data_IF_908298474166
#
_entry.id   IF_908298474166
#
_cell.length_a   1.000
_cell.length_b   1.000
_cell.length_c   1.000
_cell.angle_alpha   90.00
_cell.angle_beta   90.00
_cell.angle_gamma   90.00
#
_symmetry.space_group_name_H-M   'P 1'
#
loop_
_entity.id
_entity.type
_entity.pdbx_description
1 polymer ?
#
# COMPACT_ATOMS: atom_id res chain seq x y z
N UNK A 1 4.29 2.09 -34.92
CA UNK A 1 3.97 1.83 -33.74
C UNK A 1 2.85 2.95 -33.50
N UNK A 2 1.66 2.85 -33.88
CA UNK A 2 0.28 4.35 -32.87
C UNK A 2 0.51 4.79 -31.87
N UNK A 3 0.97 6.06 -31.88
CA UNK A 3 1.11 6.52 -30.39
C UNK A 3 -0.68 7.02 -30.65
N UNK A 4 -1.15 6.50 -29.42
CA UNK A 4 -2.18 6.85 -29.04
C UNK A 4 -2.26 8.17 -28.15
N UNK A 5 -2.53 9.16 -28.81
CA UNK A 5 -2.40 10.63 -27.89
C UNK A 5 -3.72 10.63 -27.47
N UNK A 6 -4.26 11.12 -26.22
CA UNK A 6 -5.42 11.44 -25.97
C UNK A 6 -5.66 13.18 -25.71
N UNK A 7 -7.13 13.32 -25.68
CA UNK A 7 -7.05 15.02 -25.63
C UNK A 7 -6.52 15.70 -24.77
N UNK A 8 -5.93 14.98 -23.66
CA UNK A 8 -5.35 15.77 -22.91
C UNK A 8 -3.83 15.71 -23.17
N UNK A 9 -3.41 15.23 -24.02
CA UNK A 9 -1.98 15.13 -24.16
C UNK A 9 -1.97 16.36 -25.30
N UNK A 10 -2.92 16.58 -26.27
CA UNK A 10 -2.70 17.06 -27.13
C UNK A 10 -3.35 18.82 -26.75
N UNK A 11 -4.50 18.99 -25.40
CA UNK A 11 -4.59 20.34 -24.76
C UNK A 11 -3.28 20.94 -23.64
N UNK A 12 -2.66 20.07 -23.08
CA UNK A 12 -1.69 20.41 -22.18
C UNK A 12 -2.13 19.78 -20.62
N UNK A 13 -3.63 19.33 -20.51
CA UNK A 13 -3.71 18.78 -19.17
C UNK A 13 -3.95 17.36 -19.09
N UNK A 14 -3.60 17.46 -17.57
CA UNK A 14 -3.82 16.61 -17.08
C UNK A 14 -4.70 15.57 -17.14
N UNK A 15 -4.70 14.29 -17.68
CA UNK A 15 -5.68 13.46 -17.19
C UNK A 15 -5.58 12.56 -15.64
N UNK A 16 -6.80 12.26 -15.62
CA UNK A 16 -6.71 11.67 -14.09
C UNK A 16 -5.93 10.46 -13.87
N UNK A 17 -6.54 9.86 -15.04
CA UNK A 17 -5.03 8.27 -15.20
C UNK A 17 -3.72 8.71 -15.35
N UNK A 18 -3.16 9.54 -16.03
CA UNK A 18 -2.10 10.23 -16.11
C UNK A 18 -1.83 10.76 -14.92
N UNK A 19 -2.30 11.67 -13.96
CA UNK A 19 -2.13 11.66 -12.67
C UNK A 19 -2.00 10.38 -11.82
N UNK A 20 -2.62 9.15 -11.81
CA UNK A 20 -2.72 8.03 -11.26
C UNK A 20 -1.38 7.49 -11.62
N UNK A 21 -1.35 7.22 -12.91
CA UNK A 21 0.68 6.71 -13.02
C UNK A 21 1.83 7.57 -12.47
N UNK A 22 1.44 9.11 -12.65
CA UNK A 22 2.47 9.73 -11.80
C UNK A 22 2.58 9.87 -9.99
N UNK A 23 1.77 9.33 -9.72
CA UNK A 23 1.99 9.07 -7.87
C UNK A 23 1.99 7.77 -7.81
N UNK A 24 1.96 7.02 -9.02
CA UNK A 24 2.52 5.39 -8.48
C UNK A 24 1.11 4.86 -7.56
N UNK A 25 -0.10 5.45 -8.04
CA UNK A 25 -1.25 4.79 -7.85
C UNK A 25 -2.18 4.45 -8.17
N UNK A 26 -3.30 3.53 -7.71
CA UNK A 26 -4.11 3.06 -8.53
C UNK A 26 -5.66 3.90 -8.45
N UNK A 27 -6.49 3.71 -9.76
CA UNK A 27 -7.63 4.43 -9.31
C UNK A 27 -8.79 3.89 -9.00
N UNK A 28 -9.65 4.23 -7.94
CA UNK A 28 -10.30 3.40 -7.33
C UNK A 28 -11.67 3.07 -8.50
N UNK A 29 -12.29 3.86 -9.41
CA UNK A 29 -12.87 3.06 -10.37
C UNK A 29 -12.75 4.12 -11.52
N UNK A 30 -12.91 3.28 -12.31
CA UNK A 30 -12.01 4.44 -14.00
C UNK A 30 -12.93 4.88 -14.77
N UNK A 31 -14.46 4.65 -14.19
CA UNK A 31 -15.45 5.52 -15.33
C UNK A 31 -15.99 6.65 -14.25
N UNK A 32 -15.42 7.06 -13.11
CA UNK A 32 -15.19 8.52 -12.41
C UNK A 32 -14.53 9.15 -12.94
N UNK A 33 -13.12 8.20 -12.82
CA UNK A 33 -11.55 9.10 -13.47
C UNK A 33 -11.89 9.36 -15.12
N UNK A 34 -12.82 9.00 -15.71
CA UNK A 34 -12.96 9.24 -17.49
C UNK A 34 -14.56 10.52 -17.34
N UNK A 35 -14.65 10.63 -16.48
CA UNK A 35 -15.99 11.80 -15.77
C UNK A 35 -15.12 12.87 -15.31
N UNK A 36 -14.19 12.78 -14.78
CA UNK A 36 -13.63 13.67 -14.24
C UNK A 36 -12.29 14.32 -15.00
N UNK A 37 -11.79 13.36 -15.88
CA UNK A 37 -11.18 13.72 -16.50
C UNK A 37 -11.88 14.36 -18.09
N UNK A 38 -12.91 14.75 -18.52
CA UNK A 38 -14.11 14.99 -19.34
C UNK A 38 -13.96 16.66 -18.81
N UNK A 39 -14.30 16.73 -17.85
CA UNK A 39 -14.72 17.82 -17.19
C UNK A 39 -12.83 18.95 -17.02
N UNK A 40 -12.29 18.61 -17.13
CA UNK A 40 -10.72 18.94 -16.96
C UNK A 40 -10.36 19.66 -18.83
N UNK A 41 -11.03 18.44 -19.47
CA UNK A 41 -10.71 18.44 -21.13
C UNK A 41 -11.68 19.69 -21.66
N UNK A 42 -12.82 19.52 -21.10
CA UNK A 42 -14.43 21.01 -21.45
C UNK A 42 -13.68 22.00 -20.53
N UNK A 43 -12.79 22.07 -19.79
CA UNK A 43 -12.30 23.34 -19.43
C UNK A 43 -13.18 24.09 -17.95
N UNK A 44 -14.03 22.97 -17.12
CA UNK A 44 -14.78 22.81 -16.06
C UNK A 44 -13.47 22.72 -14.88
N UNK A 45 -13.85 23.88 -13.96
CA UNK A 45 -13.12 23.79 -12.75
C UNK A 45 -13.04 22.44 -12.23
N UNK A 46 -12.25 22.12 -11.67
CA UNK A 46 -11.59 20.48 -11.38
C UNK A 46 -10.84 20.85 -10.34
N UNK A 47 -11.32 20.78 -8.90
CA UNK A 47 -10.46 21.10 -7.60
C UNK A 47 -9.54 19.50 -7.08
N UNK A 48 -8.28 19.80 -7.12
CA UNK A 48 -7.32 18.92 -6.55
C UNK A 48 -7.18 19.06 -5.40
N UNK A 49 -7.73 17.68 -4.60
CA UNK A 49 -7.63 17.76 -2.82
C UNK A 49 -6.15 16.68 -2.84
N UNK A 50 -5.46 17.44 -2.63
CA UNK A 50 -3.93 16.58 -1.92
C UNK A 50 -3.47 16.73 -0.53
N UNK A 51 -3.26 15.54 0.33
CA UNK A 51 -3.33 15.67 1.95
C UNK A 51 -1.99 16.38 2.12
N UNK A 52 -1.05 17.04 1.00
CA UNK A 52 -0.21 18.36 1.56
C UNK A 52 -0.47 19.18 1.21
N UNK A 53 -1.75 19.64 0.52
CA UNK A 53 -2.20 20.94 0.41
C UNK A 53 -3.52 21.27 0.94
N UNK A 54 -3.99 20.56 1.90
CA UNK A 54 -5.16 20.79 2.91
C UNK A 54 -4.23 21.19 4.34
N UNK A 55 -4.48 22.42 4.87
CA UNK A 55 -3.99 22.45 6.09
C UNK A 55 -5.03 21.40 7.13
N UNK A 56 -3.93 20.99 7.92
CA UNK A 56 -4.28 20.47 8.98
C UNK A 56 -4.43 18.87 8.63
N UNK A 57 -4.51 18.27 7.52
CA UNK A 57 -5.10 16.74 7.18
C UNK A 57 -3.66 15.95 6.92
N UNK A 58 -3.58 14.81 7.77
CA UNK A 58 -2.58 14.21 7.34
C UNK A 58 -2.69 13.34 5.90
N UNK A 59 -2.02 12.37 5.48
CA UNK A 59 -2.26 11.53 4.65
C UNK A 59 -3.16 10.42 4.46
N UNK A 60 -3.79 10.48 6.02
CA UNK A 60 -4.63 9.11 6.54
C UNK A 60 -6.43 10.63 6.41
N UNK A 61 -6.71 10.79 5.29
CA UNK A 61 -7.98 11.88 5.63
C UNK A 61 -8.94 10.33 5.67
N UNK A 62 -9.83 10.89 6.66
CA UNK A 62 -11.05 9.94 6.62
C UNK A 62 -12.41 10.46 5.89
N UNK A 63 -12.37 11.85 5.51
CA UNK A 63 -13.59 12.31 5.28
C UNK A 63 -12.59 14.24 4.72
N UNK A 64 -13.89 14.45 3.09
CA UNK A 64 -13.37 15.48 3.00
C UNK A 64 -15.12 15.98 3.08
N UNK A 65 -14.78 17.81 2.65
CA UNK A 65 -15.99 18.75 2.60
C UNK A 65 -15.87 19.36 1.14
N UNK A 66 -16.92 19.56 0.48
CA UNK A 66 -17.03 19.85 -0.77
C UNK A 66 -18.02 21.11 -0.76
N UNK A 67 -17.71 22.60 -0.71
CA UNK A 67 -18.30 23.55 -0.68
C UNK A 67 -18.74 24.17 -1.89
N UNK A 68 -19.59 23.72 -2.75
CA UNK A 68 -20.27 23.98 -3.87
C UNK A 68 -21.79 24.70 -4.18
N UNK A 69 -21.68 25.21 -5.22
CA UNK A 69 -22.81 26.08 -5.95
C UNK A 69 -23.81 25.28 -6.41
N UNK A 70 -22.63 23.60 -7.04
CA UNK A 70 -23.42 22.90 -8.31
C UNK A 70 -23.65 21.98 -7.90
N UNK A 71 -24.92 21.72 -8.50
CA UNK A 71 -26.19 21.03 -8.12
C UNK A 71 -25.08 19.05 -8.06
N UNK A 72 -24.26 19.18 -9.29
CA UNK A 72 -23.44 18.16 -9.20
C UNK A 72 -22.23 17.85 -9.35
N UNK A 73 -21.54 17.19 -8.34
CA UNK A 73 -20.05 17.54 -8.21
C UNK A 73 -19.98 15.74 -8.81
N UNK A 74 -18.40 15.87 -9.69
CA UNK A 74 -18.10 14.95 -9.66
C UNK A 74 -16.94 14.32 -8.81
N UNK A 75 -16.29 13.43 -8.64
CA UNK A 75 -15.20 13.15 -7.31
C UNK A 75 -14.96 11.52 -7.51
N UNK A 76 -13.25 12.16 -7.88
CA UNK A 76 -12.57 10.50 -7.91
C UNK A 76 -11.82 10.16 -6.73
N UNK A 77 -11.32 9.18 -6.60
CA UNK A 77 -10.67 8.74 -5.15
C UNK A 77 -9.42 8.39 -6.13
N UNK A 78 -8.19 8.31 -5.29
CA UNK A 78 -6.81 8.04 -5.74
C UNK A 78 -6.38 7.54 -4.72
N UNK A 79 -6.01 6.24 -5.01
CA UNK A 79 -5.31 4.88 -3.97
C UNK A 79 -3.52 5.15 -3.85
N UNK A 80 -3.09 5.42 -3.53
CA UNK A 80 -1.61 5.70 -3.70
C UNK A 80 -1.07 4.20 -3.14
N UNK A 81 -0.47 4.05 -3.75
CA UNK A 81 0.44 2.68 -3.67
C UNK A 81 1.84 2.86 -2.75
N UNK A 82 1.60 3.21 -1.48
CA UNK A 82 2.42 3.52 -0.34
C UNK A 82 2.82 2.65 0.54
N UNK A 83 2.10 1.81 0.89
CA UNK A 83 1.91 0.75 1.74
C UNK A 83 2.63 -0.37 1.57
N UNK A 84 3.58 -0.57 2.35
CA UNK A 84 4.49 -2.11 2.51
C UNK A 84 4.42 -2.43 3.82
N UNK A 85 4.00 -4.17 3.19
CA UNK A 85 3.57 -4.80 4.46
C UNK A 85 5.02 -5.95 4.75
N UNK A 86 5.11 -6.30 5.81
CA UNK A 86 5.83 -7.69 6.81
C UNK A 86 4.95 -8.60 6.72
N UNK A 87 5.62 -9.43 6.55
CA UNK A 87 5.08 -10.86 7.19
C UNK A 87 5.56 -11.19 7.98
N UNK A 88 5.54 -12.44 9.01
CA UNK A 88 5.54 -13.69 9.26
C UNK A 88 4.35 -14.74 9.51
N UNK A 89 4.83 -15.80 9.31
CA UNK A 89 3.56 -16.85 9.30
C UNK A 89 4.11 -17.78 9.82
N UNK A 90 3.42 -19.06 10.22
CA UNK A 90 3.74 -20.48 10.87
C UNK A 90 4.03 -21.33 9.01
N UNK A 91 4.45 -22.42 9.47
CA UNK A 91 4.66 -23.14 8.04
C UNK A 91 3.31 -23.82 8.30
N UNK A 92 2.79 -23.93 6.44
CA UNK A 92 2.14 -24.82 6.11
C UNK A 92 0.55 -24.25 6.34
N UNK A 93 0.67 -22.99 6.49
CA UNK A 93 -0.69 -21.96 6.64
C UNK A 93 -1.68 -21.74 5.18
N UNK A 94 -2.63 -21.67 5.33
CA UNK A 94 -3.35 -21.61 4.45
C UNK A 94 -3.37 -20.57 3.55
N UNK A 95 -3.83 -20.14 2.51
CA UNK A 95 -3.55 -18.79 1.63
C UNK A 95 -5.04 -18.32 2.44
N UNK A 96 -5.99 -19.03 1.80
CA UNK A 96 -7.38 -18.71 2.56
C UNK A 96 -7.00 -17.69 3.69
N UNK A 97 -6.37 -17.90 4.50
CA UNK A 97 -6.07 -17.66 5.74
C UNK A 97 -5.58 -16.14 6.29
N UNK A 98 -4.21 -16.33 5.25
CA UNK A 98 -3.57 -15.25 4.92
C UNK A 98 -4.30 -14.15 4.69
N UNK A 99 -5.38 -14.19 3.53
CA UNK A 99 -5.96 -13.00 2.85
C UNK A 99 -6.95 -12.63 4.07
N UNK A 100 -7.82 -13.55 4.39
CA UNK A 100 -8.74 -13.09 5.70
C UNK A 100 -8.07 -12.14 6.62
N UNK A 101 -6.65 -12.75 7.36
CA UNK A 101 -5.97 -11.62 7.97
C UNK A 101 -5.58 -10.63 7.77
N UNK A 102 -4.84 -10.77 6.82
CA UNK A 102 -4.41 -9.32 6.03
C UNK A 102 -5.31 -8.55 5.93
N UNK A 103 -6.95 -9.12 4.99
CA UNK A 103 -7.77 -8.20 4.65
C UNK A 103 -8.55 -7.24 6.10
N UNK A 104 -8.67 -8.28 7.23
CA UNK A 104 -8.82 -7.76 9.03
C UNK A 104 -7.67 -6.64 8.98
N UNK A 105 -6.67 -7.57 9.15
CA UNK A 105 -5.69 -6.28 9.63
C UNK A 105 -5.74 -4.78 8.43
N UNK A 106 -5.92 -4.67 7.85
CA UNK A 106 -5.77 -3.61 6.77
C UNK A 106 -7.16 -2.75 6.82
N UNK A 107 -8.30 -3.42 7.37
CA UNK A 107 -9.76 -2.51 7.50
C UNK A 107 -9.89 -1.93 8.77
N UNK A 108 -8.90 -3.22 9.78
CA UNK A 108 -8.56 -2.61 10.98
C UNK A 108 -8.09 -0.89 10.99
N UNK A 109 -7.10 -0.45 10.19
CA UNK A 109 -6.00 0.06 10.18
C UNK A 109 -7.13 1.62 9.28
N UNK A 110 -8.27 0.86 8.32
CA UNK A 110 -8.81 1.90 7.48
C UNK A 110 -8.11 2.06 6.00
N UNK A 111 -7.16 1.10 6.17
CA UNK A 111 -6.67 0.79 4.75
C UNK A 111 -7.32 0.32 3.28
N UNK A 112 -6.93 0.53 2.08
CA UNK A 112 -7.21 0.17 1.12
C UNK A 112 -6.26 -1.28 0.43
N UNK A 113 -6.97 -2.42 0.11
CA UNK A 113 -5.85 -3.17 0.17
C UNK A 113 -5.04 -2.76 -1.25
N UNK A 114 -5.66 -2.09 -2.47
CA UNK A 114 -5.38 -1.73 -3.39
C UNK A 114 -3.63 -0.48 -3.52
N UNK A 115 -3.85 -0.35 -1.76
CA UNK A 115 -2.34 0.78 -1.72
C UNK A 115 -1.36 -0.01 -1.22
N UNK A 116 -1.07 -1.06 -0.89
CA UNK A 116 -0.17 -2.11 -1.02
C UNK A 116 0.89 -1.81 -2.20
N UNK A 117 1.60 -1.88 -1.77
CA UNK A 117 2.75 -1.80 -2.65
C UNK A 117 3.47 -3.28 -2.97
N UNK A 118 3.83 -3.54 -1.79
CA UNK A 118 4.43 -4.89 -1.66
C UNK A 118 4.60 -5.50 -0.40
N UNK A 119 4.71 -6.99 -0.30
CA UNK A 119 4.76 -7.12 0.78
C UNK A 119 6.43 -8.33 0.67
N UNK A 120 6.78 -8.43 2.32
CA UNK A 120 8.07 -8.60 2.63
C UNK A 120 8.08 -9.60 3.60
N UNK A 121 9.24 -10.52 3.14
CA UNK A 121 9.20 -11.55 4.57
C UNK A 121 10.58 -12.07 4.38
N UNK A 122 11.19 -13.41 5.45
CA UNK A 122 12.81 -13.49 5.46
C UNK A 122 12.52 -14.95 4.67
N UNK A 123 13.64 -15.40 4.32
CA UNK A 123 14.20 -16.45 3.66
C UNK A 123 13.69 -17.85 3.71
N UNK A 124 13.66 -17.95 5.10
CA UNK A 124 12.87 -19.25 5.69
C UNK A 124 11.27 -19.58 5.36
N UNK A 125 10.50 -17.93 4.25
CA UNK A 125 9.38 -18.11 3.93
C UNK A 125 9.14 -18.28 1.96
N UNK A 126 10.37 -18.60 1.60
CA UNK A 126 10.54 -17.94 0.42
C UNK A 126 9.75 -19.73 -0.59
N UNK A 127 9.75 -20.21 0.20
CA UNK A 127 9.11 -21.71 0.05
C UNK A 127 7.75 -21.98 0.45
N UNK A 128 6.94 -21.33 1.24
CA UNK A 128 5.77 -20.88 2.25
C UNK A 128 4.41 -20.88 0.51
N UNK A 129 4.48 -22.11 0.57
CA UNK A 129 2.84 -21.70 -0.67
C UNK A 129 2.28 -20.95 -0.39
N UNK A 130 1.37 -21.62 0.73
CA UNK A 130 0.10 -20.84 1.43
C UNK A 130 0.36 -19.17 0.76
N UNK A 131 1.50 -18.36 1.32
CA UNK A 131 2.02 -17.22 1.55
C UNK A 131 2.22 -16.66 0.06
N UNK A 132 3.06 -17.55 -0.41
CA UNK A 132 3.22 -17.39 -2.59
C UNK A 132 2.20 -17.37 -2.84
N UNK A 133 0.85 -17.80 -2.96
CA UNK A 133 -0.24 -18.42 -3.80
C UNK A 133 -1.23 -17.34 -3.37
N UNK A 134 -1.46 -16.96 -2.01
CA UNK A 134 -2.13 -15.43 -1.72
C UNK A 134 -1.70 -14.31 -1.86
N UNK A 135 -0.01 -14.08 -2.00
CA UNK A 135 0.48 -12.96 -3.08
C UNK A 135 0.30 -12.66 -4.58
N UNK A 136 0.19 -13.96 -4.95
CA UNK A 136 -0.42 -14.15 -6.65
C UNK A 136 -1.54 -13.82 -6.82
N UNK A 137 -2.60 -14.44 -5.87
CA UNK A 137 -4.07 -14.15 -5.96
C UNK A 137 -4.57 -12.62 -5.95
N UNK A 138 -4.28 -11.88 -4.71
CA UNK A 138 -3.94 -10.78 -4.48
C UNK A 138 -3.29 -9.87 -5.83
N UNK A 139 -2.47 -10.01 -6.51
CA UNK A 139 -1.29 -9.57 -7.57
C UNK A 139 -0.98 -8.78 -7.10
N UNK A 140 -0.05 -8.87 -5.52
CA UNK A 140 0.66 -7.89 -4.56
C UNK A 140 2.07 -8.77 -4.78
N UNK A 141 3.46 -8.02 -5.45
CA UNK A 141 4.52 -8.32 -5.03
C UNK A 141 4.84 -8.69 -4.00
N UNK A 142 5.74 -9.74 -3.94
CA UNK A 142 6.50 -10.34 -2.62
C UNK A 142 7.89 -10.68 -2.32
N UNK A 143 8.68 -9.52 -1.68
CA UNK A 143 9.79 -9.85 -1.49
C UNK A 143 10.71 -10.62 -0.10
N UNK A 144 11.70 -11.48 -0.69
CA UNK A 144 12.51 -12.21 0.81
C UNK A 144 13.95 -11.23 1.00
N UNK A 145 14.42 -11.24 2.47
CA UNK A 145 15.05 -10.82 2.48
C UNK A 145 16.09 -12.08 3.38
N UNK A 146 17.38 -11.96 3.34
CA UNK A 146 18.18 -12.51 4.18
C UNK A 146 18.60 -13.02 5.13
N UNK A 147 19.47 -13.48 5.98
CA UNK A 147 19.54 -13.48 7.14
C UNK A 147 20.28 -11.86 7.95
N UNK A 148 21.41 -12.00 6.88
CA UNK A 148 22.47 -10.88 7.02
C UNK A 148 21.57 -9.58 7.34
N UNK A 149 21.14 -9.26 6.08
CA UNK A 149 20.12 -7.69 5.63
C UNK A 149 19.43 -7.49 6.60
N UNK A 150 18.21 -8.54 7.55
CA UNK A 150 17.36 -8.93 8.55
C UNK A 150 18.18 -8.23 10.21
N UNK A 151 19.50 -9.15 10.15
CA UNK A 151 20.50 -8.75 11.01
C UNK A 151 20.97 -7.41 11.15
N UNK A 152 20.56 -6.12 9.85
CA UNK A 152 21.67 -5.06 9.93
C UNK A 152 20.74 -3.90 10.70
N UNK A 153 18.96 -4.45 9.97
CA UNK A 153 18.61 -3.31 10.80
C UNK A 153 17.72 -3.80 12.59
N UNK A 154 18.10 -4.95 12.85
CA UNK A 154 18.02 -5.67 14.21
C UNK A 154 18.11 -4.76 15.15
N UNK A 155 18.30 -3.64 15.22
CA UNK A 155 18.59 -2.84 16.72
C UNK A 155 17.18 -1.52 15.94
N UNK A 156 16.87 -1.38 14.91
CA UNK A 156 15.44 -0.88 14.85
C UNK A 156 14.18 -1.18 15.38
N UNK A 157 14.38 -2.66 15.26
CA UNK A 157 12.84 -3.36 15.93
C UNK A 157 12.68 -3.13 17.61
N UNK A 158 11.69 -2.94 17.92
CA UNK A 158 10.92 -2.89 19.23
C UNK A 158 10.59 -4.14 19.77
N UNK A 159 10.01 -4.70 18.55
CA UNK A 159 9.27 -6.01 19.18
C UNK A 159 9.90 -7.17 19.19
N UNK A 160 10.79 -7.47 19.68
CA UNK A 160 12.06 -8.43 20.10
C UNK A 160 11.36 -9.61 20.54
N UNK A 161 11.44 -10.90 19.53
CA UNK A 161 10.63 -12.35 20.14
C UNK A 161 12.44 -13.25 20.25
N UNK A 162 12.36 -13.84 21.62
CA UNK A 162 13.62 -14.92 21.99
C UNK A 162 13.18 -15.94 21.27
N UNK A 163 11.88 -16.57 21.17
CA UNK A 163 11.59 -17.83 20.75
C UNK A 163 11.95 -17.33 19.03
N UNK A 164 11.48 -16.46 18.72
CA UNK A 164 12.19 -16.10 16.75
C UNK A 164 13.13 -16.29 16.62
N UNK A 165 14.10 -15.51 17.42
CA UNK A 165 15.66 -15.85 17.69
C UNK A 165 16.31 -17.37 17.65
N UNK A 166 15.86 -17.94 19.31
CA UNK A 166 16.02 -19.36 18.93
C UNK A 166 15.85 -20.08 17.91
N UNK A 167 14.49 -19.91 17.33
CA UNK A 167 14.17 -20.51 16.03
C UNK A 167 15.01 -20.52 14.89
N UNK A 168 15.51 -18.76 13.91
CA UNK A 168 15.35 -18.66 13.15
C UNK A 168 16.86 -17.74 12.63
N UNK A 169 17.51 -17.45 13.93
CA UNK A 169 18.74 -16.60 14.85
C UNK A 169 18.56 -14.89 14.33
N UNK A 170 17.15 -15.09 14.20
CA UNK A 170 16.68 -13.39 14.27
C UNK A 170 15.59 -12.99 14.96
N UNK A 171 15.69 -11.97 15.91
CA UNK A 171 14.17 -11.25 16.69
C UNK A 171 13.11 -11.00 16.13
N UNK A 172 12.96 -11.19 15.30
CA UNK A 172 10.98 -10.85 14.55
C UNK A 172 11.54 -10.70 12.49
N UNK A 173 10.39 -11.20 12.58
CA UNK A 173 10.62 -11.11 10.41
C UNK A 173 9.18 -9.64 10.00
N UNK A 174 8.39 -9.77 10.31
CA UNK A 174 7.21 -9.33 10.01
C UNK A 174 7.82 -6.91 9.86
N UNK A 175 8.26 -6.85 11.14
CA UNK A 175 8.79 -5.54 11.37
C UNK A 175 10.43 -5.24 10.63
N UNK A 176 10.81 -6.08 10.61
CA UNK A 176 12.40 -5.71 10.07
C UNK A 176 12.18 -5.61 8.01
N UNK A 177 11.58 -6.68 7.67
CA UNK A 177 11.26 -6.80 6.50
C UNK A 177 10.08 -6.09 5.98
N UNK A 178 9.53 -5.10 6.43
CA UNK A 178 8.46 -4.02 5.98
C UNK A 178 9.71 -2.87 5.91
N UNK A 179 10.33 -2.52 6.86
CA UNK A 179 11.44 -1.57 6.72
C UNK A 179 12.45 -1.89 5.58
N UNK A 180 12.72 -3.21 5.34
CA UNK A 180 13.78 -3.10 4.52
C UNK A 180 13.37 -3.07 3.14
N UNK A 181 11.88 -3.45 3.06
CA UNK A 181 11.50 -3.29 1.97
C UNK A 181 10.64 -1.97 1.28
N UNK A 182 11.27 -1.03 2.22
CA UNK A 182 10.70 0.62 2.33
C UNK A 182 11.43 1.34 1.90
N UNK A 183 10.99 2.46 1.43
CA UNK A 183 12.33 3.96 0.91
C UNK A 183 12.78 4.01 2.29
N UNK A 184 12.50 3.18 3.30
CA UNK A 184 12.97 4.06 4.66
C UNK A 184 12.40 5.16 5.34
N UNK A 185 11.77 6.13 4.33
CA UNK A 185 10.89 7.28 4.27
C UNK A 185 9.52 7.33 4.67
N UNK A 186 8.71 7.35 6.08
CA UNK A 186 7.81 7.51 6.30
C UNK A 186 7.71 6.64 8.05
N UNK A 187 6.58 5.92 7.94
CA UNK A 187 6.42 5.51 9.69
C UNK A 187 5.49 3.94 9.52
N UNK A 188 5.41 3.72 10.55
CA UNK A 188 5.08 2.15 10.82
C UNK A 188 3.33 2.99 11.42
N UNK A 189 2.82 2.54 10.89
CA UNK A 189 1.12 2.38 11.03
C UNK A 189 0.73 1.08 12.24
N UNK A 190 1.67 -0.22 11.73
CA UNK A 190 1.39 -0.56 13.39
C UNK A 190 2.96 -1.58 13.00
N UNK A 191 3.27 -1.67 13.88
CA UNK A 191 4.65 -2.52 14.18
C UNK A 191 4.56 -3.92 14.19
N UNK A 192 3.51 -4.56 14.75
CA UNK A 192 3.05 -5.83 15.02
C UNK A 192 1.98 -5.82 15.41
N UNK A 193 1.01 -6.87 14.37
CA UNK A 193 0.00 -7.44 15.26
C UNK A 193 0.27 -8.75 14.89
N UNK A 194 -0.09 -9.65 16.07
CA UNK A 194 -0.36 -10.67 15.99
C UNK A 194 -1.24 -11.16 15.42
N UNK A 195 -1.70 -12.38 14.46
CA UNK A 195 -2.84 -12.99 14.52
C UNK A 195 -3.11 -14.10 14.07
N UNK A 196 -3.31 -14.98 14.85
CA UNK A 196 -3.61 -16.58 14.60
C UNK A 196 -2.70 -17.63 13.45
N UNK A 197 -1.36 -16.98 14.56
CA UNK A 197 0.07 -18.03 13.57
C UNK A 197 0.56 -17.30 12.21
N UNK A 198 -0.06 -15.82 12.17
CA UNK A 198 0.62 -14.68 11.37
C UNK A 198 1.18 -13.77 12.19
N UNK A 199 1.68 -13.12 12.09
CA UNK A 199 2.59 -11.79 12.66
C UNK A 199 2.39 -10.80 11.44
N UNK A 200 2.05 -9.27 11.55
CA UNK A 200 2.19 -8.57 10.28
C UNK A 200 2.66 -7.16 10.90
N UNK A 201 3.07 -6.32 10.10
CA UNK A 201 3.73 -5.12 10.38
C UNK A 201 3.46 -4.20 9.19
N UNK A 202 3.05 -2.97 9.31
CA UNK A 202 2.53 -1.99 8.45
C UNK A 202 3.33 -0.87 8.44
N UNK A 203 4.17 -0.61 7.21
CA UNK A 203 5.63 0.78 7.17
C UNK A 203 4.09 1.54 6.11
N UNK A 204 3.96 2.92 6.21
CA UNK A 204 3.39 4.19 5.26
C UNK A 204 4.94 4.55 4.90
N UNK A 205 4.48 4.59 3.94
CA UNK A 205 5.87 5.26 2.54
C UNK A 205 5.22 7.00 2.50
N UNK A 206 6.03 7.76 2.79
CA UNK A 206 6.04 9.16 2.31
C UNK A 206 5.97 9.43 1.05
N UNK A 207 4.87 10.12 0.56
CA UNK A 207 4.72 10.82 -0.66
C UNK A 207 5.30 11.74 -1.82
#
# INVERSE_FOLDING_TARGET
IPVITTATDVSGKIAVDTMSQKLMSKLENLEDAKRVTSLIVNGENVSLYLPKNIVNTTQNSSGAIIISNRKKIEISKIIPQNIVLGIGCRRGIKKEHIIEKLTWALNCQNLEINSIKKVASAWVKSDEIGLIEAMKELNIPIEFFEKEEILEVEDLIENKSEYVKKSIGVYGVSEPCAYLASTKKGEFLAKKIVLDGITLSIFEEDM
#
